data_IF_188551200839
#
_entry.id   IF_188551200839
#
_cell.length_a   1.000
_cell.length_b   1.000
_cell.length_c   1.000
_cell.angle_alpha   90.00
_cell.angle_beta   90.00
_cell.angle_gamma   90.00
#
_symmetry.space_group_name_H-M   'P 1'
#
loop_
_entity.id
_entity.type
_entity.pdbx_description
1 polymer ?
#
# COMPACT_ATOMS: atom_id res chain seq x y z
N UNK A 1 15.98 16.59 -21.64
CA UNK A 1 15.96 16.33 -20.05
C UNK A 1 15.02 15.07 -19.41
N UNK A 2 15.69 14.39 -18.39
CA UNK A 2 15.18 12.98 -18.23
C UNK A 2 13.64 13.55 -17.71
N UNK A 3 12.57 12.47 -17.74
CA UNK A 3 11.02 12.57 -17.03
C UNK A 3 11.47 12.77 -16.05
N UNK A 4 10.77 13.43 -15.70
CA UNK A 4 10.65 13.77 -13.95
C UNK A 4 9.95 12.67 -13.48
N UNK A 5 10.74 12.13 -12.02
CA UNK A 5 10.48 11.00 -11.60
C UNK A 5 9.80 11.55 -9.76
N UNK A 6 8.88 11.02 -10.01
CA UNK A 6 7.79 11.27 -8.63
C UNK A 6 8.53 10.97 -7.07
N UNK A 7 8.54 11.44 -6.33
CA UNK A 7 9.90 11.17 -5.27
C UNK A 7 8.68 10.75 -3.76
N UNK A 8 8.58 9.35 -4.14
CA UNK A 8 8.08 8.93 -2.67
C UNK A 8 8.67 8.42 -1.43
N UNK A 9 8.03 8.29 -0.39
CA UNK A 9 8.23 7.55 0.73
C UNK A 9 7.22 6.15 0.97
N UNK A 10 8.08 5.26 1.70
CA UNK A 10 7.05 4.08 2.20
C UNK A 10 7.04 4.06 3.39
N UNK A 11 5.52 4.25 4.17
CA UNK A 11 5.61 4.15 5.29
C UNK A 11 4.82 2.63 6.26
N UNK A 12 6.23 1.93 6.84
CA UNK A 12 6.19 0.69 7.04
C UNK A 12 6.49 -0.24 6.20
N UNK A 13 7.26 -1.31 6.57
CA UNK A 13 7.81 -1.94 5.46
C UNK A 13 8.38 -3.45 5.76
N UNK A 14 7.19 -3.96 6.72
CA UNK A 14 7.59 -5.52 7.09
C UNK A 14 7.02 -5.83 5.61
N UNK A 15 5.94 -7.26 5.39
CA UNK A 15 6.11 -7.98 4.53
C UNK A 15 5.61 -7.41 3.15
N UNK A 16 4.40 -6.47 3.13
CA UNK A 16 4.37 -5.68 2.01
C UNK A 16 4.81 -4.52 1.59
N UNK A 17 5.11 -3.71 2.49
CA UNK A 17 6.02 -2.61 2.54
C UNK A 17 7.39 -3.19 2.18
N UNK A 18 7.69 -3.90 2.32
CA UNK A 18 9.17 -4.35 1.79
C UNK A 18 9.36 -4.58 0.27
N UNK A 19 7.84 -5.13 -0.01
CA UNK A 19 7.86 -5.71 -1.55
C UNK A 19 7.41 -4.06 -2.43
N UNK A 20 6.62 -3.41 -1.68
CA UNK A 20 6.14 -1.92 -2.49
C UNK A 20 7.48 -0.92 -2.85
N UNK A 21 8.32 -0.77 -1.80
CA UNK A 21 9.57 -0.15 -1.63
C UNK A 21 10.78 -0.91 -2.60
N UNK A 22 10.65 -2.26 -2.82
CA UNK A 22 11.03 -3.08 -3.94
C UNK A 22 10.94 -2.77 -4.96
N UNK A 23 9.12 -2.70 -5.33
CA UNK A 23 8.40 -2.25 -6.74
C UNK A 23 9.26 -0.97 -6.95
N UNK A 24 9.01 -0.16 -6.29
CA UNK A 24 9.40 1.85 -6.44
C UNK A 24 10.58 1.48 -7.10
N UNK A 25 11.83 0.80 -5.93
CA UNK A 25 13.05 0.97 -6.54
C UNK A 25 13.59 0.02 -8.18
N UNK A 26 12.98 -1.05 -8.30
CA UNK A 26 13.38 -2.15 -9.45
C UNK A 26 12.33 -1.86 -10.46
N UNK A 27 11.22 -1.42 -10.62
CA UNK A 27 9.71 -1.83 -11.52
C UNK A 27 9.35 -0.39 -11.72
N UNK A 28 9.42 0.85 -11.07
CA UNK A 28 8.50 2.16 -11.24
C UNK A 28 9.22 3.34 -11.64
N UNK A 29 9.56 3.06 -13.03
CA UNK A 29 10.67 3.89 -14.08
C UNK A 29 10.48 5.39 -13.86
N UNK A 30 9.27 6.19 -13.13
CA UNK A 30 8.98 7.38 -12.94
C UNK A 30 7.80 7.74 -11.66
N UNK A 31 8.89 6.57 -10.78
CA UNK A 31 9.24 6.95 -9.21
C UNK A 31 10.74 7.04 -8.91
N UNK A 32 10.39 7.76 -7.73
CA UNK A 32 11.65 6.83 -7.08
C UNK A 32 11.91 7.01 -5.24
N UNK A 33 12.37 5.96 -5.14
CA UNK A 33 12.33 5.91 -3.46
C UNK A 33 13.21 6.77 -2.83
N UNK A 34 12.50 8.12 -2.14
CA UNK A 34 13.39 8.80 -1.21
C UNK A 34 13.87 8.34 0.32
N UNK A 35 12.81 8.09 0.67
CA UNK A 35 12.78 7.82 1.98
C UNK A 35 11.84 6.70 2.69
N UNK A 36 12.31 6.15 4.00
CA UNK A 36 10.89 4.92 4.46
C UNK A 36 11.33 4.89 5.87
N UNK A 37 10.03 4.96 6.41
CA UNK A 37 9.61 4.93 7.73
C UNK A 37 8.94 3.41 8.49
N UNK A 38 9.73 3.13 9.34
CA UNK A 38 9.37 1.84 10.18
C UNK A 38 9.37 2.25 11.51
N UNK A 39 8.54 1.96 13.22
CA UNK A 39 9.10 1.93 14.12
C UNK A 39 9.94 0.81 14.53
N UNK A 40 10.00 -0.26 13.71
CA UNK A 40 10.11 -1.99 13.93
C UNK A 40 11.92 -1.64 13.57
N UNK A 41 12.37 -1.81 14.67
CA UNK A 41 14.11 -2.37 14.48
C UNK A 41 14.45 -3.39 13.47
N UNK A 42 13.89 -4.44 13.78
CA UNK A 42 14.59 -5.32 12.62
C UNK A 42 14.22 -4.81 11.25
N UNK A 43 12.94 -4.52 11.15
CA UNK A 43 12.32 -3.72 9.29
C UNK A 43 13.46 -2.37 9.62
N UNK A 44 13.84 -1.56 10.17
CA UNK A 44 15.40 -0.62 9.84
C UNK A 44 16.48 -1.32 9.46
N UNK A 45 16.95 -2.56 10.03
CA UNK A 45 18.17 -3.50 9.86
C UNK A 45 17.80 -3.68 8.53
N UNK A 46 16.71 -4.51 8.11
CA UNK A 46 16.32 -4.98 6.64
C UNK A 46 16.54 -3.30 5.50
N UNK A 47 16.08 -2.90 6.10
CA UNK A 47 15.75 -1.23 5.08
C UNK A 47 17.33 -0.97 4.99
N UNK A 48 18.38 -1.17 5.76
CA UNK A 48 19.47 -0.66 5.87
C UNK A 48 20.56 -1.47 4.44
N UNK A 49 19.96 -2.68 4.94
CA UNK A 49 20.78 -3.63 3.76
C UNK A 49 20.31 -3.28 2.21
N UNK A 50 19.16 -3.18 2.30
CA UNK A 50 18.67 -3.12 0.99
C UNK A 50 17.75 -1.68 0.46
N UNK A 51 18.09 -0.63 0.95
CA UNK A 51 17.36 0.21 0.73
C UNK A 51 18.41 1.42 0.59
N UNK A 52 18.90 1.82 1.86
CA UNK A 52 19.80 3.09 1.89
C UNK A 52 21.33 2.72 1.08
N UNK A 53 21.28 1.60 0.32
CA UNK A 53 22.67 1.34 -0.84
C UNK A 53 21.85 1.99 -1.87
N UNK A 54 20.49 2.17 -2.15
CA UNK A 54 20.16 3.00 -3.49
C UNK A 54 19.73 4.16 -3.12
N UNK A 55 20.25 4.92 -1.67
CA UNK A 55 20.43 6.64 -1.50
C UNK A 55 18.66 6.80 -0.80
N UNK A 56 18.40 5.80 0.12
CA UNK A 56 17.05 5.97 0.24
C UNK A 56 17.39 6.31 2.07
N UNK A 57 16.73 7.25 2.32
CA UNK A 57 16.50 7.61 4.02
C UNK A 57 15.75 6.70 5.18
N UNK A 58 16.74 6.27 5.98
CA UNK A 58 15.43 6.06 6.96
C UNK A 58 14.73 6.56 7.79
N UNK A 59 13.93 6.58 8.57
CA UNK A 59 12.83 7.04 9.49
C UNK A 59 12.70 6.26 10.52
N UNK A 60 13.04 6.23 11.86
CA UNK A 60 12.32 6.27 13.36
C UNK A 60 11.21 6.33 13.51
N UNK A 61 10.72 7.92 12.88
CA UNK A 61 9.58 8.56 13.56
C UNK A 61 8.86 9.46 12.05
N UNK A 62 7.93 8.86 12.04
CA UNK A 62 6.63 9.02 10.91
C UNK A 62 6.72 10.37 10.43
N UNK A 63 6.95 11.62 11.49
CA UNK A 63 6.40 12.87 11.38
C UNK A 63 7.67 13.51 11.22
N UNK A 64 8.55 13.38 10.96
CA UNK A 64 10.16 13.50 10.48
C UNK A 64 10.40 13.09 9.32
N UNK A 65 9.83 12.01 9.00
CA UNK A 65 9.93 11.21 7.47
C UNK A 65 8.83 11.91 6.62
N UNK A 66 7.68 12.76 6.48
CA UNK A 66 6.82 13.64 6.59
C UNK A 66 7.62 15.29 6.08
N UNK A 67 8.97 15.48 6.80
CA UNK A 67 9.16 16.72 6.50
C UNK A 67 10.43 16.64 5.70
N UNK A 68 10.55 15.15 4.83
CA UNK A 68 11.68 14.92 3.98
C UNK A 68 11.43 16.20 2.69
N UNK A 69 12.49 16.55 2.24
CA UNK A 69 12.40 17.50 1.52
C UNK A 69 12.29 17.17 0.25
N UNK A 70 11.87 17.02 -0.86
CA UNK A 70 10.79 17.29 -1.84
C UNK A 70 10.21 16.13 -2.24
N UNK A 71 9.46 15.49 -0.86
CA UNK A 71 8.53 14.25 -0.50
C UNK A 71 7.20 14.47 -1.13
N UNK A 72 6.70 13.59 -2.35
CA UNK A 72 5.91 14.36 -3.13
C UNK A 72 4.13 13.02 -2.56
N UNK A 73 4.90 11.91 -2.45
CA UNK A 73 3.81 11.09 -2.40
C UNK A 73 4.02 9.51 -1.10
N UNK A 74 3.39 9.35 -1.01
CA UNK A 74 3.76 8.21 0.29
C UNK A 74 2.90 7.12 0.20
N UNK A 75 3.45 5.97 0.14
CA UNK A 75 2.84 4.40 0.30
C UNK A 75 2.70 3.88 1.62
N UNK A 76 1.51 3.91 2.24
CA UNK A 76 0.86 3.09 3.53
C UNK A 76 0.80 1.86 4.01
N UNK A 77 2.41 0.76 4.14
CA UNK A 77 2.23 -0.27 4.43
C UNK A 77 1.96 -0.98 5.51
N UNK A 78 1.85 -0.15 6.47
CA UNK A 78 1.83 -0.09 8.23
C UNK A 78 0.40 -0.78 8.33
N UNK A 79 0.49 -1.47 9.78
CA UNK A 79 -0.56 -2.13 10.60
C UNK A 79 -1.94 -1.34 9.78
N UNK A 80 -3.40 -2.51 10.18
CA UNK A 80 -4.61 -1.86 9.51
C UNK A 80 -5.00 -0.96 10.60
N UNK A 81 -3.93 -0.92 11.95
CA UNK A 81 -4.95 -0.46 13.25
C UNK A 81 -4.39 0.95 13.00
N UNK A 82 -3.70 1.54 12.34
CA UNK A 82 -2.29 2.85 12.13
C UNK A 82 -2.76 3.66 10.78
N UNK A 83 -3.09 2.41 9.53
CA UNK A 83 -3.09 2.76 8.20
C UNK A 83 -3.93 4.49 8.39
N UNK A 84 -5.28 4.28 8.76
CA UNK A 84 -5.97 5.80 8.41
C UNK A 84 -5.46 7.28 9.21
N UNK A 85 -4.97 6.97 10.32
CA UNK A 85 -4.17 7.82 10.95
C UNK A 85 -2.87 8.52 10.61
N UNK A 86 -2.15 7.58 9.87
CA UNK A 86 -1.11 7.94 9.22
C UNK A 86 -1.65 8.95 7.65
N UNK A 87 -2.68 8.28 6.88
CA UNK A 87 -2.82 8.19 5.99
C UNK A 87 -3.31 10.15 6.16
N UNK A 88 -4.45 10.22 7.26
CA UNK A 88 -4.89 12.10 7.67
C UNK A 88 -3.60 12.58 7.81
N UNK A 89 -2.76 12.02 8.47
CA UNK A 89 -1.25 12.61 8.35
C UNK A 89 -0.90 13.23 7.29
N UNK A 90 -0.16 12.56 6.77
CA UNK A 90 0.49 12.63 5.22
C UNK A 90 -0.93 13.85 4.44
N UNK A 91 -2.38 13.60 4.64
CA UNK A 91 -3.03 14.79 4.39
C UNK A 91 -3.30 16.16 5.27
N UNK A 92 -1.95 16.02 5.50
CA UNK A 92 -1.75 17.82 6.82
C UNK A 92 -3.37 17.89 7.32
N UNK A 93 -3.19 17.34 8.34
CA UNK A 93 -3.91 17.10 9.90
C UNK A 93 -5.31 16.85 10.08
N UNK A 94 -5.97 16.57 11.25
CA UNK A 94 -6.96 16.27 12.18
C UNK A 94 -8.04 15.76 11.71
N UNK A 95 -8.93 15.29 10.98
CA UNK A 95 -9.65 14.60 10.63
C UNK A 95 -10.30 13.09 10.64
N UNK A 96 -11.06 12.60 11.11
CA UNK A 96 -11.49 11.45 11.59
C UNK A 96 -11.69 10.39 10.55
N UNK A 97 -12.04 11.00 9.18
CA UNK A 97 -12.47 10.47 8.23
C UNK A 97 -11.59 10.92 6.95
N UNK A 98 -10.68 9.61 6.50
CA UNK A 98 -9.97 9.73 5.02
C UNK A 98 -10.46 9.91 3.90
N UNK A 99 -12.09 9.60 3.85
CA UNK A 99 -12.68 10.16 2.76
C UNK A 99 -12.64 11.92 2.68
N UNK A 100 -13.30 12.03 3.52
CA UNK A 100 -13.85 13.81 4.11
C UNK A 100 -12.31 14.21 3.89
N UNK A 101 -11.10 13.93 4.43
CA UNK A 101 -9.87 14.50 4.26
C UNK A 101 -9.66 15.13 2.69
N UNK A 102 -9.95 13.49 1.83
CA UNK A 102 -9.70 13.81 0.42
C UNK A 102 -10.43 14.11 -0.19
N UNK A 103 -11.91 14.64 0.14
CA UNK A 103 -12.61 15.39 -0.70
C UNK A 103 -12.30 16.55 -0.27
N UNK A 104 -11.63 17.23 0.57
CA UNK A 104 -11.32 18.84 1.10
C UNK A 104 -10.16 19.02 0.47
N UNK A 105 -9.63 18.00 -0.09
CA UNK A 105 -8.09 18.43 -1.07
C UNK A 105 -8.22 17.89 -2.34
N UNK A 106 -8.95 18.47 -3.42
CA UNK A 106 -9.06 17.96 -4.70
C UNK A 106 -7.76 17.74 -5.72
N UNK A 107 -7.01 18.50 -5.00
CA UNK A 107 -5.37 18.30 -6.11
C UNK A 107 -4.41 17.20 -5.46
N UNK A 108 -4.77 16.44 -4.24
CA UNK A 108 -4.28 15.46 -3.52
C UNK A 108 -4.89 13.96 -3.91
N UNK A 109 -4.54 13.04 -4.98
CA UNK A 109 -4.57 11.62 -4.89
C UNK A 109 -4.53 10.63 -3.77
N UNK A 110 -5.80 10.21 -3.36
CA UNK A 110 -6.25 9.74 -2.11
C UNK A 110 -6.83 8.01 -3.26
N UNK A 111 -5.50 6.78 -3.04
CA UNK A 111 -6.07 5.73 -3.51
C UNK A 111 -5.74 4.42 -2.54
N UNK A 112 -6.79 3.69 -2.31
CA UNK A 112 -7.01 2.58 -1.78
C UNK A 112 -6.41 1.93 -2.77
N UNK A 113 -5.22 0.32 -2.16
CA UNK A 113 -4.48 -0.21 -2.67
C UNK A 113 -5.54 -1.98 -3.42
N UNK A 114 -6.17 -1.84 -3.95
CA UNK A 114 -7.51 -3.07 -4.67
C UNK A 114 -6.13 -3.24 -5.77
N UNK A 115 -5.20 -3.95 -5.67
CA UNK A 115 -4.47 -4.00 -6.78
C UNK A 115 -4.97 -5.41 -7.35
N UNK A 116 -5.63 -6.66 -7.63
CA UNK A 116 -6.51 -7.27 -7.80
C UNK A 116 -7.55 -7.16 -8.80
N UNK A 117 -7.74 -5.70 -9.04
CA UNK A 117 -8.53 -5.05 -9.77
C UNK A 117 -7.44 -4.33 -10.88
N UNK A 118 -6.74 -4.37 -10.90
CA UNK A 118 -5.68 -4.18 -11.84
C UNK A 118 -4.85 -5.60 -12.65
N UNK A 119 -5.55 -7.06 -12.34
CA UNK A 119 -4.65 -8.33 -12.51
C UNK A 119 -5.19 -8.70 -14.23
N UNK A 120 -4.80 -8.66 -14.77
CA UNK A 120 -5.28 -9.10 -16.25
C UNK A 120 -6.30 -9.48 -16.45
N UNK A 121 -6.44 -10.70 -15.69
CA UNK A 121 -8.02 -11.46 -15.78
C UNK A 121 -8.91 -11.07 -15.14
N UNK A 122 -8.92 -9.74 -13.96
CA UNK A 122 -9.47 -9.04 -13.59
C UNK A 122 -10.58 -8.28 -14.79
N UNK A 123 -9.39 -7.54 -15.29
CA UNK A 123 -9.84 -6.21 -16.16
C UNK A 123 -10.42 -7.17 -17.76
N UNK A 124 -9.90 -8.27 -17.95
CA UNK A 124 -10.32 -9.08 -18.79
C UNK A 124 -11.91 -9.48 -18.66
N UNK A 125 -12.35 -10.29 -17.21
CA UNK A 125 -13.88 -9.94 -16.87
C UNK A 125 -14.38 -9.06 -17.03
N UNK A 126 -13.84 -7.89 -16.66
CA UNK A 126 -14.69 -6.46 -16.15
C UNK A 126 -15.02 -6.42 -17.68
N UNK A 127 -14.43 -5.98 -18.85
CA UNK A 127 -14.55 -5.91 -19.61
C UNK A 127 -15.24 -6.92 -21.21
N UNK A 128 -15.51 -7.73 -20.83
CA UNK A 128 -16.60 -9.03 -21.09
C UNK A 128 -17.73 -8.99 -20.87
N UNK A 129 -18.17 -8.06 -19.59
CA UNK A 129 -19.17 -8.08 -19.01
C UNK A 129 -19.75 -6.79 -19.47
N UNK A 130 -18.50 -5.46 -19.60
CA UNK A 130 -19.02 -4.21 -20.27
C UNK A 130 -19.62 -4.25 -21.20
N UNK A 131 -19.08 -5.15 -22.27
CA UNK A 131 -19.70 -5.48 -23.84
C UNK A 131 -20.54 -6.45 -23.91
N UNK A 132 -20.79 -7.09 -22.63
CA UNK A 132 -22.27 -7.76 -22.86
C UNK A 132 -21.97 -9.57 -23.22
N UNK A 133 -20.38 -9.82 -23.66
CA UNK A 133 -20.69 -10.69 -24.09
C UNK A 133 -20.67 -12.01 -23.19
N UNK A 134 -20.95 -11.97 -22.18
CA UNK A 134 -22.08 -13.13 -21.56
C UNK A 134 -23.04 -12.96 -20.78
N UNK A 135 -23.67 -12.11 -21.62
CA UNK A 135 -25.31 -11.32 -20.77
C UNK A 135 -25.37 -10.56 -19.94
N UNK A 136 -26.46 -10.66 -19.32
CA UNK A 136 -26.65 -9.90 -17.68
C UNK A 136 -25.70 -11.69 -16.90
N UNK A 137 -24.85 -10.51 -15.81
CA UNK A 137 -24.29 -11.74 -14.70
C UNK A 137 -25.49 -12.03 -13.59
N UNK A 138 -25.41 -13.31 -13.17
CA UNK A 138 -26.51 -13.62 -12.13
C UNK A 138 -25.76 -13.99 -11.19
N UNK A 139 -25.06 -14.69 -11.19
CA UNK A 139 -24.35 -15.36 -9.91
C UNK A 139 -22.64 -15.12 -10.14
N UNK A 140 -22.32 -14.98 -8.98
CA UNK A 140 -20.78 -13.84 -9.07
C UNK A 140 -20.16 -15.06 -7.65
N UNK A 141 -18.82 -15.65 -7.98
CA UNK A 141 -18.25 -17.08 -6.70
C UNK A 141 -16.99 -16.36 -7.01
N UNK A 142 -16.35 -15.71 -6.20
CA UNK A 142 -14.81 -15.32 -5.45
C UNK A 142 -14.69 -16.50 -4.50
N UNK A 143 -13.50 -16.81 -4.97
CA UNK A 143 -12.23 -17.89 -3.95
C UNK A 143 -11.21 -17.05 -4.18
N UNK A 144 -10.48 -17.19 -2.89
CA UNK A 144 -8.64 -15.93 -2.45
C UNK A 144 -8.88 -17.16 -1.86
N UNK A 145 -7.46 -17.77 -1.96
CA UNK A 145 -6.75 -18.82 -0.73
C UNK A 145 -5.45 -18.10 -0.56
N UNK A 146 -4.61 -17.93 0.55
CA UNK A 146 -3.14 -17.43 0.47
C UNK A 146 -2.55 -18.77 0.69
N UNK A 147 -1.49 -18.30 0.21
CA UNK A 147 -0.28 -19.47 0.23
C UNK A 147 0.39 -19.85 1.56
N UNK A 148 0.46 -20.98 1.89
CA UNK A 148 0.44 -21.85 3.20
C UNK A 148 2.03 -21.23 3.57
N UNK A 149 2.14 -20.56 4.90
CA UNK A 149 3.26 -19.84 5.97
C UNK A 149 3.66 -21.59 6.22
N UNK A 150 5.09 -21.30 6.60
CA UNK A 150 5.78 -22.47 6.97
C UNK A 150 5.64 -22.41 8.72
N UNK A 151 5.35 -20.79 9.32
CA UNK A 151 4.62 -21.45 10.64
C UNK A 151 3.50 -21.66 10.33
N UNK A 152 2.73 -22.72 11.21
CA UNK A 152 1.60 -23.09 11.27
C UNK A 152 0.48 -21.92 11.91
N UNK A 153 1.07 -21.55 12.96
CA UNK A 153 0.14 -20.90 13.72
C UNK A 153 0.17 -19.11 13.38
N UNK A 154 0.70 -18.92 12.27
CA UNK A 154 1.34 -17.23 11.72
C UNK A 154 -0.27 -17.01 11.23
N UNK A 155 -0.95 -17.21 10.48
CA UNK A 155 -2.28 -16.89 10.51
C UNK A 155 -3.19 -16.51 11.55
N UNK A 156 -3.17 -17.53 12.37
CA UNK A 156 -4.13 -17.31 13.57
C UNK A 156 -3.63 -16.09 14.87
N UNK A 157 -2.39 -16.38 14.45
CA UNK A 157 -1.48 -14.83 15.59
C UNK A 157 -1.81 -13.45 14.43
N UNK A 158 -1.97 -13.67 13.57
CA UNK A 158 -2.08 -12.66 12.68
C UNK A 158 -3.59 -12.07 12.32
N UNK A 159 -3.95 -13.14 12.41
CA UNK A 159 -5.70 -12.92 12.56
C UNK A 159 -6.55 -11.90 13.61
N UNK A 160 -5.36 -11.90 15.20
CA UNK A 160 -6.10 -11.04 16.14
C UNK A 160 -5.60 -9.55 16.00
N UNK A 161 -5.10 -9.32 14.99
CA UNK A 161 -4.70 -7.56 14.98
C UNK A 161 -5.09 -7.32 13.54
N UNK A 162 -5.15 -8.16 12.42
CA UNK A 162 -5.66 -8.03 11.08
C UNK A 162 -7.37 -7.98 10.59
N UNK A 163 -7.99 -8.08 11.73
CA UNK A 163 -9.17 -7.94 11.64
C UNK A 163 -9.53 -9.79 10.83
N UNK A 164 -8.53 -10.62 10.79
CA UNK A 164 -9.14 -11.91 10.49
C UNK A 164 -8.98 -11.89 8.96
N UNK A 165 -9.95 -13.17 8.63
CA UNK A 165 -9.91 -13.56 7.11
C UNK A 165 -10.56 -12.62 6.81
N UNK A 166 -11.27 -12.23 7.00
CA UNK A 166 -12.57 -11.47 6.11
C UNK A 166 -12.15 -10.13 6.10
N UNK A 167 -11.74 -9.26 6.76
CA UNK A 167 -10.89 -7.79 6.60
C UNK A 167 -9.66 -8.18 5.47
N UNK A 168 -8.86 -9.16 5.78
CA UNK A 168 -7.69 -9.62 5.28
C UNK A 168 -7.69 -9.97 3.77
N UNK A 169 -8.69 -10.73 3.24
CA UNK A 169 -9.09 -11.45 2.08
C UNK A 169 -10.41 -11.08 1.10
N UNK A 170 -11.24 -10.42 2.12
CA UNK A 170 -12.52 -10.05 1.16
C UNK A 170 -12.51 -8.71 0.75
N UNK A 171 -11.88 -7.73 1.01
CA UNK A 171 -11.99 -6.53 0.96
C UNK A 171 -11.80 -5.89 -0.67
N UNK A 172 -12.18 -6.88 -1.79
CA UNK A 172 -11.71 -6.18 -3.63
C UNK A 172 -13.21 -5.60 -3.78
N UNK A 173 -14.38 -6.08 -3.13
CA UNK A 173 -15.50 -6.42 -3.84
C UNK A 173 -16.33 -5.19 -3.93
N UNK A 174 -16.37 -3.96 -3.21
CA UNK A 174 -17.11 -2.71 -3.47
C UNK A 174 -16.48 -1.81 -4.60
#
# INVERSE_FOLDING_TARGET
MAPHRLQIAVAGFGRMGARHALNVLNKTPRAELVTAFSPDQQELQWGKQHLEPYGVTLYDDYTKMLEHQGLEAVVIGTATSVHAEETLQALEKDLHDVVDAAAKKPHLKVMCGFSRRFDDSYQDVARKIEQGAIGRPTVLRSQTCDRQHPDPDFFVQYAAWSGGVFVDMSTTLT
#
